data_IF_950044878882
#
_entry.id   IF_950044878882
#
_cell.length_a   1.000
_cell.length_b   1.000
_cell.length_c   1.000
_cell.angle_alpha   90.00
_cell.angle_beta   90.00
_cell.angle_gamma   90.00
#
_symmetry.space_group_name_H-M   'P 1'
#
loop_
_entity.id
_entity.type
_entity.pdbx_description
1 polymer ?
#
# COMPACT_ATOMS: atom_id res chain seq x y z
N UNK A 1 17.18 1.83 39.61
CA UNK A 1 16.90 1.29 38.40
C UNK A 1 17.18 0.00 38.14
N UNK A 2 16.05 -0.31 37.32
CA UNK A 2 15.72 -2.26 37.19
C UNK A 2 17.21 -2.53 36.31
N UNK A 3 17.27 -3.62 36.34
CA UNK A 3 18.73 -4.61 36.12
C UNK A 3 18.90 -4.06 34.18
N UNK A 4 19.24 -4.13 33.82
CA UNK A 4 19.81 -3.87 31.95
C UNK A 4 19.86 -5.37 31.73
N UNK A 5 18.81 -5.66 31.26
CA UNK A 5 18.94 -6.80 30.15
C UNK A 5 19.95 -6.61 28.86
N UNK A 6 20.89 -7.50 28.57
CA UNK A 6 21.71 -7.55 27.28
C UNK A 6 21.56 -8.21 26.16
N UNK A 7 21.55 -7.83 25.21
CA UNK A 7 20.91 -8.50 23.76
C UNK A 7 21.63 -7.98 22.80
N UNK A 8 22.24 -9.07 21.73
CA UNK A 8 22.77 -9.33 20.60
C UNK A 8 21.63 -8.09 19.86
N UNK A 9 20.56 -8.42 19.74
CA UNK A 9 19.91 -8.00 18.56
C UNK A 9 18.37 -7.43 19.73
N UNK A 10 18.25 -6.08 19.61
CA UNK A 10 16.93 -5.57 19.83
C UNK A 10 16.17 -5.17 18.70
N UNK A 11 15.14 -5.63 18.34
CA UNK A 11 13.91 -5.20 17.60
C UNK A 11 13.00 -4.28 18.03
N UNK A 12 12.68 -3.21 17.43
CA UNK A 12 11.90 -2.17 17.83
C UNK A 12 10.54 -1.84 17.13
N UNK A 13 9.29 -3.18 17.06
CA UNK A 13 8.21 -2.83 16.36
C UNK A 13 8.33 -4.41 15.38
N UNK A 14 7.21 -5.59 15.53
CA UNK A 14 6.82 -6.79 15.60
C UNK A 14 6.04 -6.39 13.96
N UNK A 15 6.57 -5.36 13.10
CA UNK A 15 6.03 -5.43 12.04
C UNK A 15 6.94 -6.42 10.67
N UNK A 16 6.68 -6.46 9.32
CA UNK A 16 6.99 -7.06 8.25
C UNK A 16 8.67 -7.16 8.43
N UNK A 17 9.52 -6.12 8.20
CA UNK A 17 10.62 -6.41 8.68
C UNK A 17 11.35 -6.48 10.00
N UNK A 18 10.19 -6.58 10.63
CA UNK A 18 10.59 -6.54 12.25
C UNK A 18 10.54 -7.75 12.76
N UNK A 19 9.98 -8.66 12.31
CA UNK A 19 9.44 -9.72 12.64
C UNK A 19 10.30 -11.00 11.99
N UNK A 20 10.80 -10.31 10.26
CA UNK A 20 12.05 -11.16 9.24
C UNK A 20 13.45 -10.73 10.19
N UNK A 21 13.36 -9.95 10.98
CA UNK A 21 14.81 -9.63 11.69
C UNK A 21 14.91 -10.27 12.68
N UNK A 22 14.19 -10.74 13.55
CA UNK A 22 14.06 -11.34 14.56
C UNK A 22 14.62 -12.76 14.58
N UNK A 23 12.85 -13.25 13.99
CA UNK A 23 13.36 -14.71 13.21
C UNK A 23 14.36 -15.08 13.13
N UNK A 24 15.19 -14.73 12.02
CA UNK A 24 16.44 -14.62 11.20
C UNK A 24 17.53 -14.68 12.24
N UNK A 25 17.69 -13.28 13.19
CA UNK A 25 18.55 -13.24 14.17
C UNK A 25 18.79 -14.45 14.98
N UNK A 26 17.62 -14.83 15.27
CA UNK A 26 17.57 -16.00 16.36
C UNK A 26 17.92 -17.14 16.07
N UNK A 27 17.14 -17.65 14.90
CA UNK A 27 18.13 -19.00 14.11
C UNK A 27 19.37 -18.85 13.75
N UNK A 28 19.92 -17.78 13.63
CA UNK A 28 21.64 -17.64 13.57
C UNK A 28 22.23 -17.61 14.90
N UNK A 29 21.26 -18.02 16.16
CA UNK A 29 21.97 -18.00 17.47
C UNK A 29 22.30 -17.04 18.40
N UNK A 30 21.91 -15.67 17.81
CA UNK A 30 21.40 -14.02 18.40
C UNK A 30 20.99 -14.45 19.55
N UNK A 31 21.50 -13.63 20.89
CA UNK A 31 20.11 -13.27 21.63
C UNK A 31 19.23 -12.05 21.24
N UNK A 32 17.94 -12.39 20.98
CA UNK A 32 17.05 -11.36 20.17
C UNK A 32 16.08 -11.25 20.89
N UNK A 33 15.47 -10.06 21.16
CA UNK A 33 14.32 -9.50 21.56
C UNK A 33 13.34 -8.37 20.29
N UNK A 34 12.21 -8.80 20.70
CA UNK A 34 11.41 -7.99 19.99
C UNK A 34 10.23 -6.54 21.15
N UNK A 35 10.21 -5.53 20.96
CA UNK A 35 9.53 -4.68 21.86
C UNK A 35 8.11 -4.61 20.85
N UNK A 36 7.18 -4.99 21.03
CA UNK A 36 5.65 -4.78 20.10
C UNK A 36 4.75 -4.74 21.22
N UNK A 37 4.27 -3.05 20.86
CA UNK A 37 2.74 -2.53 22.18
C UNK A 37 1.34 -3.60 21.86
N UNK A 38 0.95 -3.79 20.77
CA UNK A 38 -0.27 -4.67 20.67
C UNK A 38 -0.50 -5.46 19.18
N UNK A 39 0.39 -5.39 18.07
CA UNK A 39 -0.39 -5.75 16.75
C UNK A 39 1.12 -6.87 16.07
N UNK A 40 1.13 -7.80 17.05
CA UNK A 40 2.00 -8.83 16.53
C UNK A 40 2.15 -9.30 14.67
N UNK A 41 3.00 -8.81 14.33
CA UNK A 41 2.99 -9.03 12.87
C UNK A 41 3.11 -7.75 12.39
N UNK A 42 2.90 -6.44 13.01
CA UNK A 42 2.65 -5.19 12.72
C UNK A 42 1.09 -4.96 12.25
N UNK A 43 0.93 -3.52 11.08
CA UNK A 43 -0.12 -3.43 10.68
C UNK A 43 -0.77 -4.42 9.35
N UNK A 44 0.04 -5.09 8.92
CA UNK A 44 -0.19 -5.96 7.73
C UNK A 44 -1.51 -6.41 8.13
N UNK A 45 -1.00 -7.67 9.03
CA UNK A 45 -2.02 -8.85 9.29
C UNK A 45 -3.12 -8.36 10.16
N UNK A 46 -3.11 -7.09 10.71
CA UNK A 46 -4.08 -6.97 11.81
C UNK A 46 -5.12 -6.03 11.44
N UNK A 47 -5.02 -5.33 10.31
CA UNK A 47 -5.84 -3.76 10.38
C UNK A 47 -5.26 -2.68 9.38
N UNK A 48 -4.44 -3.57 8.07
CA UNK A 48 -4.25 -2.87 6.64
C UNK A 48 -4.03 -3.96 5.78
N UNK A 49 -3.43 -4.36 4.96
CA UNK A 49 -3.26 -5.42 3.65
C UNK A 49 -4.24 -6.16 3.81
N UNK A 50 -4.34 -7.52 4.22
CA UNK A 50 -4.85 -8.27 4.37
C UNK A 50 -6.77 -8.53 4.70
N UNK A 51 -6.75 -7.87 6.46
CA UNK A 51 -8.00 -7.63 6.63
C UNK A 51 -8.74 -6.68 5.66
N UNK A 52 -8.39 -5.88 4.58
CA UNK A 52 -8.93 -4.61 3.91
C UNK A 52 -9.03 -5.80 2.67
N UNK A 53 -8.21 -6.66 2.09
CA UNK A 53 -8.37 -7.60 0.76
C UNK A 53 -9.16 -8.43 1.17
N UNK A 54 -9.42 -9.02 2.56
CA UNK A 54 -10.84 -9.84 3.04
C UNK A 54 -12.26 -8.91 2.69
N UNK A 55 -12.61 -7.70 3.23
CA UNK A 55 -13.38 -7.31 2.99
C UNK A 55 -13.94 -6.57 1.85
N UNK A 56 -12.30 -6.73 0.78
CA UNK A 56 -12.95 -5.96 -0.60
C UNK A 56 -13.42 -7.63 -1.43
N UNK A 57 -12.82 -8.50 -0.99
CA UNK A 57 -13.70 -9.89 -1.40
C UNK A 57 -14.89 -10.14 -1.12
N UNK A 58 -14.92 -9.43 -0.26
CA UNK A 58 -16.70 -9.67 0.35
C UNK A 58 -17.36 -8.83 -0.10
N UNK A 59 -17.26 -7.52 -0.95
CA UNK A 59 -17.73 -6.63 -1.52
C UNK A 59 -17.77 -7.14 -3.47
N UNK A 60 -16.68 -7.82 -3.72
CA UNK A 60 -16.81 -8.44 -4.45
C UNK A 60 -18.06 -9.37 -4.75
N UNK A 61 -18.04 -10.68 -3.86
CA UNK A 61 -18.97 -11.13 -3.89
C UNK A 61 -20.50 -10.64 -4.11
N UNK A 62 -20.40 -9.66 -3.41
CA UNK A 62 -22.00 -8.74 -3.20
C UNK A 62 -22.17 -8.05 -4.92
N UNK A 63 -21.45 -7.81 -5.42
CA UNK A 63 -21.31 -7.63 -6.88
C UNK A 63 -21.77 -8.51 -7.58
N UNK A 64 -20.92 -9.23 -7.73
CA UNK A 64 -21.63 -10.41 -8.20
C UNK A 64 -23.09 -10.90 -7.87
N UNK A 65 -23.11 -10.75 -7.00
CA UNK A 65 -24.70 -11.12 -6.61
C UNK A 65 -25.64 -10.68 -7.17
N UNK A 66 -25.38 -9.39 -7.27
CA UNK A 66 -26.32 -8.02 -7.67
C UNK A 66 -26.35 -8.20 -9.27
N UNK A 67 -25.15 -8.54 -9.75
CA UNK A 67 -25.30 -8.83 -11.52
C UNK A 67 -25.50 -9.97 -11.80
N UNK A 68 -25.82 -11.35 -11.02
CA UNK A 68 -25.69 -12.86 -11.61
C UNK A 68 -26.55 -13.02 -12.60
N UNK A 69 -28.06 -12.40 -13.19
CA UNK A 69 -28.16 -12.45 -14.33
C UNK A 69 -27.53 -12.38 -15.13
N UNK A 70 -26.11 -11.73 -15.25
CA UNK A 70 -25.09 -11.08 -16.65
C UNK A 70 -24.68 -12.80 -16.53
N UNK A 71 -24.40 -13.36 -15.63
CA UNK A 71 -24.16 -14.63 -15.86
C UNK A 71 -25.11 -16.15 -16.07
N UNK A 72 -26.25 -15.37 -16.03
CA UNK A 72 -27.31 -16.87 -16.51
C UNK A 72 -27.68 -17.33 -15.00
N UNK A 73 -27.60 -16.34 -13.38
CA UNK A 73 -27.92 -17.05 -12.67
C UNK A 73 -28.94 -15.94 -12.18
N UNK A 74 -29.60 -16.71 -11.20
CA UNK A 74 -31.13 -16.08 -10.97
C UNK A 74 -31.37 -16.24 -9.71
N UNK A 75 -30.44 -15.56 -8.82
CA UNK A 75 -30.66 -16.10 -7.14
C UNK A 75 -31.49 -14.62 -6.52
N UNK A 76 -31.83 -14.80 -5.51
CA UNK A 76 -32.69 -13.84 -4.22
C UNK A 76 -31.56 -12.60 -4.26
N UNK A 77 -32.06 -11.51 -4.24
CA UNK A 77 -31.02 -10.25 -3.82
C UNK A 77 -30.37 -10.72 -2.41
N UNK A 78 -29.28 -10.91 -2.71
CA UNK A 78 -28.29 -10.62 -1.22
C UNK A 78 -28.31 -9.53 -0.42
N UNK A 79 -28.60 -9.71 1.20
CA UNK A 79 -28.46 -8.76 2.00
C UNK A 79 -26.94 -9.13 2.30
N UNK A 80 -26.52 -7.85 2.64
CA UNK A 80 -25.34 -7.79 3.01
C UNK A 80 -25.06 -7.54 4.70
N UNK A 81 -24.43 -8.57 5.73
CA UNK A 81 -24.42 -8.66 7.02
C UNK A 81 -23.36 -8.32 7.65
N UNK A 82 -23.29 -7.01 7.56
CA UNK A 82 -21.49 -6.68 7.69
C UNK A 82 -20.91 -7.28 9.08
N UNK A 83 -22.21 -7.54 10.25
CA UNK A 83 -21.18 -8.45 11.41
C UNK A 83 -20.71 -10.24 10.89
N UNK A 84 -21.05 -10.44 9.24
CA UNK A 84 -20.40 -11.66 8.99
C UNK A 84 -19.24 -11.40 8.53
N UNK A 85 -19.53 -10.28 7.72
CA UNK A 85 -18.27 -9.66 6.83
C UNK A 85 -17.11 -9.18 7.90
N UNK A 86 -17.18 -8.63 8.94
CA UNK A 86 -16.36 -8.84 9.99
C UNK A 86 -16.06 -9.94 10.75
N UNK A 87 -16.88 -10.48 11.07
CA UNK A 87 -16.78 -12.19 11.70
C UNK A 87 -15.90 -12.63 11.00
N UNK A 88 -16.40 -12.50 9.30
CA UNK A 88 -14.73 -13.21 8.39
C UNK A 88 -13.43 -12.70 8.28
N UNK A 89 -13.51 -11.43 8.44
CA UNK A 89 -12.23 -10.94 8.50
C UNK A 89 -11.65 -11.01 9.84
N UNK A 90 -12.45 -11.36 10.98
CA UNK A 90 -11.39 -11.44 12.40
C UNK A 90 -11.05 -12.76 12.24
N UNK A 91 -11.74 -13.84 11.95
CA UNK A 91 -11.04 -15.49 11.70
C UNK A 91 -10.05 -15.75 10.85
N UNK A 92 -10.07 -14.86 10.04
CA UNK A 92 -8.63 -15.02 9.17
C UNK A 92 -7.35 -14.16 10.08
N UNK A 93 -7.29 -12.82 10.21
CA UNK A 93 -6.60 -12.04 11.23
C UNK A 93 -6.28 -12.98 12.71
N UNK A 94 -6.85 -13.54 13.38
CA UNK A 94 -6.64 -14.63 13.85
C UNK A 94 -5.91 -15.72 13.89
N UNK A 95 -6.11 -16.61 12.62
CA UNK A 95 -5.57 -17.12 12.29
C UNK A 95 -3.80 -17.03 11.68
N UNK A 96 -3.96 -15.89 11.05
CA UNK A 96 -2.45 -15.26 11.18
C UNK A 96 -1.69 -14.42 12.08
N UNK A 97 -2.62 -13.89 13.56
CA UNK A 97 -1.76 -13.49 14.63
C UNK A 97 -1.36 -15.10 15.05
N UNK A 98 -1.96 -16.00 15.55
CA UNK A 98 -1.85 -17.29 15.96
C UNK A 98 -0.08 -17.94 14.81
N UNK A 99 -0.21 -18.10 13.45
CA UNK A 99 0.48 -18.26 12.94
C UNK A 99 2.07 -17.22 13.37
N UNK A 100 1.98 -16.22 13.53
CA UNK A 100 3.02 -15.60 13.57
C UNK A 100 3.46 -15.57 15.23
N UNK A 101 2.67 -15.58 16.03
CA UNK A 101 3.19 -16.33 17.78
C UNK A 101 3.77 -17.54 17.87
N UNK A 102 3.15 -18.43 16.67
CA UNK A 102 4.22 -19.82 16.61
C UNK A 102 5.19 -19.34 15.91
N UNK A 103 5.56 -18.54 14.98
CA UNK A 103 6.83 -18.14 14.27
C UNK A 103 7.51 -17.85 14.91
N UNK A 104 7.58 -16.96 16.04
CA UNK A 104 8.02 -17.01 17.59
C UNK A 104 8.72 -17.42 18.40
N UNK A 105 7.83 -18.47 18.56
CA UNK A 105 8.25 -19.76 19.67
C UNK A 105 9.07 -20.58 18.81
N UNK A 106 9.16 -20.76 17.50
CA UNK A 106 9.71 -21.87 16.58
C UNK A 106 11.04 -20.67 16.23
N UNK A 107 10.99 -19.53 16.44
CA UNK A 107 12.60 -18.81 16.25
C UNK A 107 13.22 -18.94 17.40
N UNK A 108 12.88 -18.73 18.73
CA UNK A 108 14.03 -18.46 19.94
C UNK A 108 14.01 -17.23 19.95
N UNK A 109 12.59 -16.31 18.82
CA UNK A 109 12.77 -14.81 19.17
C UNK A 109 12.04 -14.06 20.64
N UNK A 110 12.41 -13.90 21.28
CA UNK A 110 11.68 -13.08 22.59
C UNK A 110 10.71 -12.39 21.75
N UNK A 111 9.52 -12.13 22.65
CA UNK A 111 8.36 -11.40 21.80
C UNK A 111 7.64 -10.60 24.00
N UNK A 112 8.33 -9.28 23.64
CA UNK A 112 7.68 -8.47 24.92
C UNK A 112 7.33 -7.46 24.59
N UNK A 113 5.81 -7.99 25.24
CA UNK A 113 4.42 -6.82 24.89
C UNK A 113 4.84 -5.92 26.14
N UNK A 114 4.57 -4.40 25.62
CA UNK A 114 4.67 -3.58 26.21
C UNK A 114 5.10 -2.56 25.26
N UNK A 115 4.66 -0.78 25.88
CA UNK A 115 5.42 -0.02 25.19
C UNK A 115 6.30 0.43 25.26
N UNK A 116 7.26 0.65 24.49
CA UNK A 116 8.83 0.98 24.65
C UNK A 116 9.05 2.44 24.63
N UNK A 117 10.28 2.92 25.02
CA UNK A 117 10.61 4.26 24.92
C UNK A 117 12.45 4.46 25.22
N UNK A 118 13.26 4.56 24.38
CA UNK A 118 14.56 4.89 24.70
C UNK A 118 15.14 5.78 25.85
N UNK A 119 15.79 5.09 26.72
CA UNK A 119 16.30 5.83 27.93
C UNK A 119 17.85 5.97 27.64
N UNK A 120 18.69 5.36 26.80
CA UNK A 120 19.67 5.66 26.42
C UNK A 120 20.16 4.97 24.35
N UNK A 121 20.89 5.17 24.31
CA UNK A 121 21.50 5.05 22.69
C UNK A 121 20.98 3.77 22.18
N UNK A 122 21.26 3.14 22.92
CA UNK A 122 20.81 1.05 22.31
C UNK A 122 19.48 0.76 22.97
N UNK A 123 19.35 2.13 24.40
CA UNK A 123 18.68 0.95 25.72
C UNK A 123 17.07 1.46 25.83
N UNK A 124 16.33 0.59 25.92
CA UNK A 124 14.57 0.86 25.28
C UNK A 124 14.00 0.08 26.89
N UNK A 125 13.57 1.20 27.42
CA UNK A 125 12.41 0.82 28.75
C UNK A 125 11.52 0.47 28.52
N UNK A 126 10.95 -0.52 28.58
CA UNK A 126 9.25 -1.31 28.02
C UNK A 126 8.59 -1.63 29.35
N UNK A 127 7.50 -0.56 29.72
CA UNK A 127 6.15 -0.75 30.38
C UNK A 127 5.52 -2.16 29.86
N UNK A 128 6.04 -3.02 30.82
CA UNK A 128 4.70 -4.11 30.19
C UNK A 128 3.56 -4.07 30.32
N UNK A 129 2.59 -4.77 29.11
CA UNK A 129 1.23 -4.96 29.00
C UNK A 129 0.47 -5.15 30.37
N UNK A 130 1.27 -6.59 30.96
CA UNK A 130 0.73 -6.99 32.26
C UNK A 130 1.41 -6.69 33.78
N UNK A 131 2.00 -5.52 33.61
CA UNK A 131 2.31 -4.39 34.75
C UNK A 131 3.59 -4.77 34.71
N UNK A 132 4.44 -3.84 35.29
CA UNK A 132 5.96 -3.70 35.41
C UNK A 132 6.92 -2.78 34.36
N UNK A 133 8.25 -3.45 34.46
CA UNK A 133 9.13 -2.51 33.57
C UNK A 133 10.39 -3.63 33.13
N UNK A 134 10.85 -3.58 31.88
CA UNK A 134 11.88 -4.28 31.41
C UNK A 134 12.83 -3.26 30.70
N UNK A 135 14.53 -3.23 31.13
CA UNK A 135 15.14 -2.60 30.62
C UNK A 135 16.28 -3.15 29.64
N UNK A 136 15.43 -3.20 28.35
CA UNK A 136 16.52 -3.90 26.96
C UNK A 136 17.41 -3.32 26.17
N UNK A 137 18.94 -3.67 26.50
CA UNK A 137 19.54 -2.92 25.80
C UNK A 137 20.72 -3.69 24.58
N UNK A 138 20.65 -3.44 23.24
CA UNK A 138 20.98 -4.01 21.86
C UNK A 138 21.94 -3.90 21.57
N UNK A 139 23.11 -4.77 21.40
CA UNK A 139 24.41 -4.70 20.57
C UNK A 139 23.93 -3.67 18.95
N UNK A 140 23.24 -4.61 18.65
CA UNK A 140 22.33 -3.80 17.36
C UNK A 140 21.22 -3.72 17.36
N UNK A 141 20.25 -2.65 16.88
CA UNK A 141 18.86 -1.73 16.98
C UNK A 141 18.19 -1.83 15.80
N UNK A 142 16.93 -2.21 15.55
CA UNK A 142 16.22 -2.29 14.58
C UNK A 142 14.89 -1.43 14.82
N UNK A 143 14.34 -0.40 14.20
CA UNK A 143 13.38 -0.12 14.60
C UNK A 143 12.53 0.07 13.14
N UNK A 144 10.86 -0.66 13.84
CA UNK A 144 10.10 -0.94 12.68
C UNK A 144 8.91 -0.70 13.10
N UNK A 145 8.80 0.67 13.50
CA UNK A 145 7.99 1.22 14.16
C UNK A 145 6.59 1.81 13.17
N UNK A 146 6.75 1.82 12.19
CA UNK A 146 5.47 1.77 11.08
C UNK A 146 5.26 3.27 11.00
N UNK A 147 3.69 3.53 10.84
CA UNK A 147 3.09 4.71 10.38
C UNK A 147 1.56 4.55 11.10
N UNK A 148 0.91 5.54 11.18
CA UNK A 148 -0.64 5.33 11.55
C UNK A 148 -1.02 6.30 10.33
N UNK A 149 -2.49 5.88 9.97
CA UNK A 149 -3.23 7.40 9.97
C UNK A 149 -3.24 8.61 10.08
N UNK A 150 -3.14 9.92 9.23
CA UNK A 150 -2.74 11.36 9.31
C UNK A 150 -4.72 11.63 9.48
N UNK A 151 -4.96 12.52 10.67
CA UNK A 151 -6.17 12.80 10.94
C UNK A 151 -5.87 14.46 10.84
N UNK A 152 -6.02 15.13 9.76
CA UNK A 152 -5.62 16.90 9.14
C UNK A 152 -6.06 17.59 10.36
N UNK A 153 -6.18 18.43 10.48
CA UNK A 153 -6.23 19.39 11.42
C UNK A 153 -7.39 20.45 10.48
N UNK A 154 -8.46 19.59 10.96
CA UNK A 154 -9.78 20.81 10.03
C UNK A 154 -10.39 21.12 11.37
N UNK A 155 -11.06 22.08 11.46
CA UNK A 155 -11.98 22.45 12.55
C UNK A 155 -12.65 21.34 12.44
N UNK A 156 -13.20 20.75 13.39
CA UNK A 156 -14.48 20.18 14.11
C UNK A 156 -14.01 18.70 13.94
N UNK A 157 -12.99 18.06 13.07
CA UNK A 157 -13.24 16.85 12.11
C UNK A 157 -12.79 15.69 13.09
N UNK A 158 -11.39 16.35 14.01
CA UNK A 158 -11.38 15.46 15.13
C UNK A 158 -12.56 14.81 16.29
N UNK A 159 -13.24 16.22 16.87
CA UNK A 159 -14.57 15.77 17.58
C UNK A 159 -15.78 15.08 16.86
N UNK A 160 -15.87 15.52 15.55
CA UNK A 160 -16.73 14.42 14.86
C UNK A 160 -16.25 12.48 14.90
N UNK A 161 -15.10 12.41 15.70
CA UNK A 161 -14.39 10.68 15.52
C UNK A 161 -14.60 10.19 14.23
N UNK A 162 -13.90 11.00 13.06
CA UNK A 162 -13.93 10.24 11.92
C UNK A 162 -13.56 8.52 12.02
N UNK A 163 -13.76 7.63 11.38
CA UNK A 163 -13.13 6.65 10.87
C UNK A 163 -11.75 6.91 10.58
N UNK A 164 -10.75 5.79 10.67
CA UNK A 164 -9.84 5.65 9.76
C UNK A 164 -10.20 4.28 9.27
N UNK A 165 -8.80 3.55 8.57
CA UNK A 165 -9.05 2.14 7.82
C UNK A 165 -9.32 1.38 9.43
N UNK A 166 -8.70 1.57 10.54
CA UNK A 166 -8.59 0.63 11.35
C UNK A 166 -10.58 0.73 12.12
N UNK A 167 -10.66 1.54 12.23
CA UNK A 167 -12.82 1.30 12.81
C UNK A 167 -13.36 1.25 11.77
N UNK A 168 -13.00 1.60 10.18
CA UNK A 168 -13.76 1.15 9.08
C UNK A 168 -13.49 -0.23 9.30
N UNK A 169 -12.70 -0.97 8.91
CA UNK A 169 -12.75 -2.65 9.25
C UNK A 169 -13.30 -3.09 10.63
N UNK A 170 -13.70 -2.47 11.28
CA UNK A 170 -14.41 -2.94 12.60
C UNK A 170 -15.93 -2.75 12.85
N UNK A 171 -16.43 -2.01 11.53
CA UNK A 171 -17.82 -1.95 11.78
C UNK A 171 -18.58 -2.91 11.59
N UNK A 172 -19.99 -3.29 12.18
CA UNK A 172 -21.38 -4.57 11.95
C UNK A 172 -22.31 -3.56 11.66
N UNK A 173 -21.79 -2.69 11.09
CA UNK A 173 -23.13 -1.94 10.53
C UNK A 173 -22.86 -1.33 9.25
N UNK A 174 -23.57 -1.25 8.33
CA UNK A 174 -23.49 -0.41 6.86
C UNK A 174 -23.73 1.04 7.02
N UNK A 175 -23.00 2.24 6.57
CA UNK A 175 -23.06 2.87 6.84
C UNK A 175 -24.10 3.65 5.60
N UNK A 176 -25.14 4.75 6.29
CA UNK A 176 -26.26 5.01 5.35
C UNK A 176 -25.37 5.88 3.96
N UNK A 177 -24.93 6.63 4.23
CA UNK A 177 -24.14 7.42 3.10
C UNK A 177 -22.63 7.67 4.68
N UNK A 178 -21.33 7.17 3.30
CA UNK A 178 -20.02 7.03 3.77
C UNK A 178 -19.72 8.49 3.08
N UNK A 179 -19.06 9.70 3.89
CA UNK A 179 -17.93 10.23 3.60
C UNK A 179 -16.54 10.31 3.44
N UNK A 180 -15.80 9.87 2.28
CA UNK A 180 -14.45 9.64 2.68
C UNK A 180 -13.69 11.11 1.63
N UNK A 181 -12.63 11.13 3.14
CA UNK A 181 -11.34 12.37 2.66
C UNK A 181 -10.19 11.52 1.88
N UNK A 182 -10.27 12.03 1.02
CA UNK A 182 -8.81 11.91 -0.11
C UNK A 182 -8.90 10.44 -0.94
N UNK A 183 -8.60 10.69 -1.98
CA UNK A 183 -8.61 10.32 -3.48
C UNK A 183 -7.35 9.21 -3.59
N UNK A 184 -6.88 8.56 -2.71
CA UNK A 184 -5.47 7.50 -2.85
C UNK A 184 -5.98 6.27 -2.42
N UNK A 185 -5.14 5.32 -2.43
CA UNK A 185 -5.02 3.85 -2.12
C UNK A 185 -6.13 3.71 -1.38
N UNK A 186 -5.85 3.52 -0.20
CA UNK A 186 -7.51 3.25 0.48
C UNK A 186 -8.49 3.63 0.69
N UNK A 187 -8.67 5.22 0.17
CA UNK A 187 -10.07 5.89 0.50
C UNK A 187 -10.62 5.37 -0.40
N UNK A 188 -10.04 4.64 -1.97
CA UNK A 188 -10.27 4.20 -3.06
C UNK A 188 -11.12 2.70 -2.77
N UNK A 189 -10.27 2.27 -2.19
CA UNK A 189 -10.68 1.10 -1.72
C UNK A 189 -11.68 0.49 -1.06
N UNK A 190 -11.88 1.39 0.28
CA UNK A 190 -12.98 1.53 1.01
C UNK A 190 -14.07 2.15 -0.03
N UNK A 191 -13.90 3.14 -0.77
CA UNK A 191 -15.12 3.68 -1.35
C UNK A 191 -16.13 3.11 -1.94
N UNK A 192 -14.89 2.28 -2.94
CA UNK A 192 -15.60 0.80 -3.75
C UNK A 192 -16.41 -0.39 -2.77
N UNK A 193 -15.54 -0.61 -2.08
CA UNK A 193 -16.16 -1.91 -1.25
C UNK A 193 -17.47 -1.19 -0.71
N UNK A 194 -17.77 -0.53 0.34
CA UNK A 194 -18.55 0.10 0.78
C UNK A 194 -19.93 0.73 -0.05
N UNK A 195 -19.46 1.13 -1.41
CA UNK A 195 -20.38 1.07 -2.28
C UNK A 195 -21.04 0.11 -2.67
N UNK A 196 -20.26 -1.09 -3.06
CA UNK A 196 -20.88 -2.36 -3.35
C UNK A 196 -21.67 -3.02 -2.13
N UNK A 197 -21.32 -2.89 -1.02
CA UNK A 197 -22.02 -3.28 0.27
C UNK A 197 -23.98 -2.37 -0.11
N UNK A 198 -23.92 -1.64 -0.61
CA UNK A 198 -25.34 -0.42 -0.35
C UNK A 198 -24.93 -0.01 0.05
N UNK A 199 -24.01 1.17 0.61
CA UNK A 199 -23.96 2.33 1.01
C UNK A 199 -23.83 3.32 0.05
N UNK A 200 -24.44 4.77 0.21
CA UNK A 200 -23.92 5.68 -0.15
C UNK A 200 -22.59 5.92 -0.18
N UNK A 201 -21.90 6.49 -1.08
CA UNK A 201 -20.74 6.97 -0.83
C UNK A 201 -20.23 8.36 -1.73
N UNK A 202 -19.30 9.31 -0.64
CA UNK A 202 -19.02 10.20 -1.54
C UNK A 202 -17.65 10.22 -1.22
N UNK A 203 -16.70 10.41 -2.33
CA UNK A 203 -15.28 10.83 -1.98
C UNK A 203 -14.45 12.10 -2.22
N UNK A 204 -14.05 13.23 -1.63
CA UNK A 204 -14.00 14.80 -1.10
C UNK A 204 -12.42 14.21 -1.37
N UNK A 205 -12.09 14.83 -2.66
CA UNK A 205 -10.71 14.87 -3.05
C UNK A 205 -10.21 16.22 -3.53
N UNK A 206 -9.03 17.17 -2.85
CA UNK A 206 -8.28 18.07 -2.82
C UNK A 206 -7.60 18.57 -4.30
N UNK A 207 -7.15 17.49 -4.76
CA UNK A 207 -6.69 17.23 -6.15
C UNK A 207 -7.42 17.47 -7.19
N UNK A 208 -6.79 17.78 -8.00
CA UNK A 208 -7.54 17.70 -10.10
C UNK A 208 -8.08 16.28 -10.31
N UNK A 209 -7.23 15.02 -9.64
CA UNK A 209 -7.59 13.57 -9.99
C UNK A 209 -7.39 12.62 -9.00
N UNK A 210 -7.72 11.48 -8.59
CA UNK A 210 -7.95 10.35 -8.41
C UNK A 210 -6.18 9.83 -8.29
N UNK A 211 -5.44 9.38 -7.38
CA UNK A 211 -4.49 8.71 -7.46
C UNK A 211 -3.58 9.57 -7.66
N UNK A 212 -2.86 10.91 -7.43
CA UNK A 212 -2.15 11.96 -7.40
C UNK A 212 -0.90 11.84 -7.95
N UNK A 213 -0.29 10.66 -8.32
CA UNK A 213 1.16 10.27 -8.31
C UNK A 213 1.05 9.55 -9.88
N UNK A 214 0.03 8.70 -10.24
CA UNK A 214 -0.49 8.82 -11.43
C UNK A 214 -0.61 9.39 -12.54
N UNK A 215 0.05 8.53 -14.14
CA UNK A 215 -0.95 9.27 -15.32
C UNK A 215 -2.45 9.76 -15.71
N UNK A 216 -2.06 10.70 -15.94
CA UNK A 216 -3.84 10.71 -16.48
C UNK A 216 -4.72 10.14 -16.54
N UNK A 217 -4.64 9.46 -17.56
CA UNK A 217 -5.09 7.91 -18.12
C UNK A 217 -5.58 6.89 -17.36
N UNK A 218 -4.98 6.44 -16.58
CA UNK A 218 -5.08 5.96 -15.03
C UNK A 218 -6.10 6.20 -13.92
N UNK A 219 -5.99 7.47 -13.76
CA UNK A 219 -6.61 8.37 -12.50
C UNK A 219 -7.89 8.32 -13.55
N UNK A 220 -8.39 8.79 -14.90
CA UNK A 220 -9.68 8.99 -15.43
C UNK A 220 -10.15 7.39 -15.66
N UNK A 221 -10.16 6.36 -16.03
CA UNK A 221 -10.34 4.92 -16.20
C UNK A 221 -10.45 4.58 -14.47
N UNK A 222 -9.54 5.15 -13.63
CA UNK A 222 -10.00 4.55 -12.19
C UNK A 222 -11.50 5.26 -12.16
N UNK A 223 -11.61 6.62 -11.99
CA UNK A 223 -12.49 7.97 -11.88
C UNK A 223 -14.07 7.09 -12.33
N UNK A 224 -13.87 6.55 -13.42
CA UNK A 224 -15.07 6.06 -14.43
C UNK A 224 -15.35 4.63 -13.81
N UNK A 225 -14.85 3.81 -13.67
CA UNK A 225 -15.07 2.73 -12.75
C UNK A 225 -15.48 2.73 -11.22
N UNK A 226 -15.10 3.08 -10.27
CA UNK A 226 -15.90 4.28 -9.67
C UNK A 226 -17.11 5.04 -9.67
N UNK A 227 -17.44 5.45 -10.59
CA UNK A 227 -18.98 5.85 -10.73
C UNK A 227 -20.04 5.35 -11.21
N UNK A 228 -19.28 4.16 -11.84
CA UNK A 228 -20.08 3.46 -12.91
C UNK A 228 -20.42 2.42 -11.30
N UNK A 229 -19.60 1.92 -10.17
CA UNK A 229 -20.01 1.45 -8.89
C UNK A 229 -20.87 2.24 -8.31
N UNK A 230 -21.29 3.67 -8.59
CA UNK A 230 -22.00 4.70 -8.05
C UNK A 230 -21.90 5.78 -6.80
N UNK A 231 -20.55 5.57 -7.07
CA UNK A 231 -19.81 6.35 -5.93
C UNK A 231 -19.17 7.91 -6.70
N UNK A 232 -19.96 8.79 -6.16
CA UNK A 232 -19.87 9.84 -5.87
C UNK A 232 -18.47 10.65 -5.72
N UNK A 233 -17.69 11.16 -6.95
CA UNK A 233 -15.94 11.69 -7.06
C UNK A 233 -16.05 13.15 -6.95
N UNK A 234 -15.94 13.63 -5.94
CA UNK A 234 -15.70 15.48 -5.82
C UNK A 234 -14.30 15.51 -5.89
N UNK A 235 -13.53 16.06 -6.77
CA UNK A 235 -12.01 16.87 -7.71
C UNK A 235 -12.67 18.46 -6.98
N UNK A 236 -10.72 18.65 -6.93
CA UNK A 236 -10.83 20.38 -6.65
C UNK A 236 -11.95 20.51 -5.35
N UNK A 237 -12.17 20.17 -4.24
CA UNK A 237 -12.90 20.09 -3.29
C UNK A 237 -12.09 20.29 -1.84
N UNK A 238 -11.88 21.32 -1.43
CA UNK A 238 -11.32 21.34 0.44
C UNK A 238 -13.09 21.57 0.88
N UNK A 239 -12.17 20.39 2.21
CA UNK A 239 -13.24 20.85 3.45
C UNK A 239 -12.71 21.69 4.62
N UNK A 240 -13.27 22.32 4.51
CA UNK A 240 -13.43 23.58 5.77
C UNK A 240 -13.42 23.42 7.09
N UNK A 241 -14.58 22.46 7.58
CA UNK A 241 -15.31 22.36 8.93
C UNK A 241 -16.20 21.26 8.55
N UNK A 242 -15.83 20.31 9.85
CA UNK A 242 -16.83 19.09 9.60
C UNK A 242 -17.58 19.24 11.24
N UNK A 243 -19.01 19.34 11.33
CA UNK A 243 -19.63 18.85 12.94
C UNK A 243 -20.23 17.93 12.72
N UNK A 244 -20.87 17.51 13.83
CA UNK A 244 -21.50 15.98 14.24
C UNK A 244 -20.81 14.91 14.56
N UNK A 245 -20.77 13.65 14.54
CA UNK A 245 -20.55 12.44 14.92
C UNK A 245 -20.02 11.55 13.53
N UNK A 246 -19.46 10.39 13.57
CA UNK A 246 -19.92 9.34 13.19
C UNK A 246 -20.82 8.40 13.41
N UNK A 247 -21.26 7.53 12.70
CA UNK A 247 -22.05 6.55 13.58
C UNK A 247 -23.88 7.25 13.35
N UNK A 248 -24.28 9.13 13.50
CA UNK A 248 -25.25 9.09 13.62
C UNK A 248 -25.24 10.38 12.64
N UNK A 249 -25.06 11.67 12.53
CA UNK A 249 -24.69 12.49 11.27
C UNK A 249 -23.14 13.36 11.24
N UNK A 250 -22.85 13.66 10.25
CA UNK A 250 -21.80 13.75 9.90
C UNK A 250 -22.56 15.63 8.99
N UNK A 251 -22.06 16.34 8.78
CA UNK A 251 -21.98 17.80 7.88
C UNK A 251 -20.62 18.12 7.03
N UNK A 252 -20.43 17.94 6.49
CA UNK A 252 -18.96 18.37 5.70
C UNK A 252 -18.79 19.82 4.84
N UNK A 253 -18.71 20.83 5.53
CA UNK A 253 -18.46 22.13 4.76
C UNK A 253 -17.70 22.22 3.70
N UNK A 254 -17.92 22.49 2.52
CA UNK A 254 -16.83 22.57 1.15
C UNK A 254 -16.75 24.09 1.00
N UNK A 255 -15.77 23.65 0.30
CA UNK A 255 -15.23 24.94 -0.82
C UNK A 255 -14.64 24.28 -1.65
N UNK A 256 -14.98 25.08 -3.27
CA UNK A 256 -15.20 25.05 -4.03
C UNK A 256 -14.76 26.51 -4.77
N UNK A 257 -13.76 26.66 -6.30
CA UNK A 257 -14.09 27.59 -7.34
C UNK A 257 -15.35 28.31 -7.30
N UNK A 258 -16.29 27.55 -7.21
CA UNK A 258 -17.48 28.18 -7.56
C UNK A 258 -18.59 28.17 -6.34
N UNK A 259 -17.90 28.42 -5.07
CA UNK A 259 -18.08 28.39 -4.20
C UNK A 259 -18.35 27.47 -2.85
N UNK A 260 -19.74 27.82 -1.89
CA UNK A 260 -19.42 26.55 -0.74
C UNK A 260 -20.72 26.03 -0.72
N UNK A 261 -20.66 24.68 -0.13
CA UNK A 261 -21.49 23.75 -0.43
C UNK A 261 -21.83 22.84 0.92
N UNK A 262 -22.43 22.03 1.23
CA UNK A 262 -22.25 21.36 2.30
C UNK A 262 -22.42 19.96 1.93
N UNK A 263 -21.98 18.82 2.62
CA UNK A 263 -22.33 17.21 2.43
C UNK A 263 -22.84 16.65 4.04
N UNK A 264 -23.77 16.20 4.11
CA UNK A 264 -24.45 15.36 4.98
C UNK A 264 -24.16 13.46 4.94
N UNK A 265 -24.06 12.93 5.59
CA UNK A 265 -23.29 11.76 5.93
C UNK A 265 -23.83 11.00 7.39
N UNK A 266 -23.68 9.92 7.11
CA UNK A 266 -24.07 8.65 8.65
C UNK A 266 -22.45 8.76 9.35
N UNK A 267 -21.33 9.40 8.18
CA UNK A 267 -20.30 8.44 9.15
C UNK A 267 -19.27 9.61 7.64
N UNK A 268 -17.89 9.67 8.70
CA UNK A 268 -16.99 10.09 7.84
C UNK A 268 -15.50 9.47 7.90
N UNK A 269 -14.34 9.18 6.96
CA UNK A 269 -13.34 8.07 7.10
C UNK A 269 -12.71 8.83 6.10
N UNK A 270 -11.32 9.40 7.14
CA UNK A 270 -9.96 9.71 6.38
C UNK A 270 -9.11 9.30 5.98
N UNK A 271 -8.78 9.22 5.07
CA UNK A 271 -7.63 8.50 4.03
C UNK A 271 -6.52 9.95 3.82
N UNK A 272 -6.49 10.68 4.11
CA UNK A 272 -5.55 11.83 3.37
C UNK A 272 -3.82 11.59 3.77
N UNK A 273 -3.49 10.92 4.15
CA UNK A 273 -2.04 10.11 4.37
C UNK A 273 -1.92 9.16 5.74
N UNK A 274 -0.62 9.35 6.00
CA UNK A 274 -0.20 8.67 7.27
C UNK A 274 1.66 9.17 7.58
N UNK A 275 1.30 8.89 9.51
CA UNK A 275 2.20 10.00 9.75
C UNK A 275 3.36 8.44 10.64
N UNK A 276 4.96 8.47 9.97
CA UNK A 276 5.33 7.90 11.21
C UNK A 276 5.32 7.43 12.85
N UNK A 277 5.14 6.56 13.24
CA UNK A 277 4.96 6.39 14.55
C UNK A 277 6.53 6.38 15.69
N UNK A 278 6.94 7.84 15.46
CA UNK A 278 8.40 8.25 15.77
C UNK A 278 8.65 9.23 17.16
N UNK A 279 7.63 9.91 17.27
CA UNK A 279 6.76 10.46 18.19
C UNK A 279 6.78 9.85 19.56
N UNK A 280 6.98 10.64 20.60
CA UNK A 280 7.25 9.95 22.17
C UNK A 280 7.96 8.47 22.49
N UNK A 281 8.90 8.02 21.69
CA UNK A 281 9.67 7.14 21.67
C UNK A 281 11.37 7.13 22.15
N UNK A 282 11.57 8.25 22.23
CA UNK A 282 12.49 8.85 22.73
C UNK A 282 13.74 9.09 22.15
N UNK A 283 13.51 9.06 20.58
CA UNK A 283 14.80 9.34 19.32
C UNK A 283 15.95 9.89 19.82
N UNK A 284 15.55 11.27 20.84
CA UNK A 284 16.17 12.68 21.06
C UNK A 284 17.43 11.77 21.99
N UNK A 285 17.00 10.57 22.42
CA UNK A 285 18.27 10.18 23.06
C UNK A 285 19.40 8.89 22.97
N UNK A 286 18.70 8.69 21.75
CA UNK A 286 19.46 8.15 20.54
C UNK A 286 20.57 8.32 19.71
N UNK A 287 20.27 9.63 19.09
CA UNK A 287 21.31 10.44 17.83
C UNK A 287 20.77 10.09 16.40
N UNK A 288 19.82 9.69 16.65
CA UNK A 288 19.21 8.82 15.72
C UNK A 288 18.21 10.77 14.91
N UNK A 289 17.96 10.45 13.55
CA UNK A 289 17.88 12.10 12.90
C UNK A 289 16.26 11.58 12.51
N UNK A 290 15.48 13.04 12.60
CA UNK A 290 14.29 12.48 11.64
C UNK A 290 14.36 13.70 10.91
N UNK A 291 13.45 13.45 9.81
CA UNK A 291 12.78 14.48 8.64
C UNK A 291 11.73 15.60 9.32
N UNK A 292 11.65 16.36 8.97
CA UNK A 292 10.78 17.71 9.31
C UNK A 292 9.55 17.17 9.26
N UNK A 293 8.92 15.46 8.55
CA UNK A 293 7.65 15.00 8.71
C UNK A 293 7.38 13.91 9.95
N UNK A 294 9.24 13.70 10.44
CA UNK A 294 8.98 13.11 11.24
C UNK A 294 9.65 11.54 11.09
N UNK A 295 9.64 11.14 9.91
CA UNK A 295 10.71 9.67 9.63
C UNK A 295 11.66 10.03 9.61
N UNK A 296 12.09 8.91 10.28
CA UNK A 296 13.58 8.67 10.60
C UNK A 296 15.03 8.29 9.39
N UNK A 297 16.18 9.13 9.00
CA UNK A 297 16.64 9.75 8.06
C UNK A 297 17.34 8.53 8.09
N UNK A 298 17.56 7.56 7.12
CA UNK A 298 18.71 6.52 6.84
C UNK A 298 19.02 6.56 5.48
N UNK A 299 20.75 6.11 5.14
CA UNK A 299 21.25 5.99 3.72
C UNK A 299 20.49 4.81 3.41
N UNK A 300 20.85 4.80 1.83
CA UNK A 300 20.69 3.76 1.37
C UNK A 300 20.84 2.14 1.42
N UNK A 301 21.52 2.06 2.60
CA UNK A 301 21.99 0.75 3.16
C UNK A 301 20.61 0.60 4.68
N UNK A 302 19.90 1.45 4.66
CA UNK A 302 18.81 1.67 5.97
C UNK A 302 19.88 1.96 7.44
N UNK A 303 20.40 2.02 7.75
CA UNK A 303 21.43 2.73 8.44
C UNK A 303 21.22 4.06 8.91
N UNK A 304 20.75 4.49 9.96
CA UNK A 304 20.30 5.72 10.52
C UNK A 304 21.86 6.65 11.19
N UNK A 305 21.43 7.74 11.35
CA UNK A 305 22.31 9.01 11.77
C UNK A 305 23.11 8.38 13.04
N UNK A 306 22.57 7.13 14.00
CA UNK A 306 23.34 6.34 14.87
C UNK A 306 23.77 5.12 14.91
N UNK A 307 25.04 5.13 15.17
CA UNK A 307 25.87 3.92 14.80
C UNK A 307 25.42 2.50 15.85
N UNK A 308 25.37 1.35 14.85
CA UNK A 308 24.70 0.00 15.14
C UNK A 308 22.96 0.35 15.18
N UNK A 309 22.51 1.28 14.79
CA UNK A 309 20.80 1.91 14.38
C UNK A 309 20.36 1.45 13.12
N UNK A 310 19.36 0.52 12.91
CA UNK A 310 18.73 0.67 11.51
C UNK A 310 17.75 0.90 11.56
N UNK A 311 16.58 1.57 10.09
CA UNK A 311 15.25 1.28 10.44
C UNK A 311 14.69 0.96 8.93
N UNK A 312 13.36 0.27 9.33
CA UNK A 312 12.97 -0.39 8.33
C UNK A 312 12.09 0.30 8.34
N UNK A 313 11.02 -0.35 6.85
CA UNK A 313 9.38 0.18 6.22
C UNK A 313 9.44 1.33 6.62
N UNK A 314 8.25 1.32 6.97
CA UNK A 314 7.31 2.95 6.77
C UNK A 314 7.79 3.67 7.29
N UNK A 315 8.20 3.50 8.64
CA UNK A 315 9.19 4.44 9.47
C UNK A 315 10.20 5.23 8.98
N UNK A 316 11.30 4.43 8.43
CA UNK A 316 12.30 4.96 7.44
C UNK A 316 12.09 5.70 6.46
N UNK A 317 10.56 6.34 5.75
CA UNK A 317 10.40 6.48 4.40
C UNK A 317 10.45 5.82 3.59
N UNK A 318 10.56 4.47 3.80
CA UNK A 318 10.39 3.82 2.46
C UNK A 318 8.65 3.54 2.47
N UNK A 319 8.63 3.01 0.91
CA UNK A 319 7.36 3.23 0.41
C UNK A 319 6.29 2.31 1.13
N UNK A 320 5.04 2.48 1.12
CA UNK A 320 4.32 2.04 2.19
C UNK A 320 3.43 0.72 1.97
N UNK A 321 4.48 -0.15 1.84
CA UNK A 321 3.94 -1.59 1.10
C UNK A 321 4.57 -2.73 1.95
N UNK A 322 3.82 -3.71 2.19
CA UNK A 322 4.70 -4.68 3.21
C UNK A 322 5.79 -5.55 2.36
N UNK A 323 5.91 -5.75 1.26
CA UNK A 323 7.01 -6.27 0.38
C UNK A 323 8.49 -5.39 0.26
N UNK A 324 8.13 -4.21 0.55
CA UNK A 324 9.08 -3.01 0.99
C UNK A 324 9.86 -3.03 1.95
N UNK A 325 8.94 -3.37 2.89
CA UNK A 325 9.43 -3.45 4.55
C UNK A 325 10.39 -5.05 4.55
N UNK A 326 9.82 -5.70 3.94
CA UNK A 326 10.46 -7.32 3.62
C UNK A 326 11.21 -7.17 2.84
N UNK A 327 11.99 -6.45 1.79
CA UNK A 327 13.46 -6.11 1.13
C UNK A 327 13.89 -4.94 1.99
N UNK A 328 13.51 -4.39 2.86
CA UNK A 328 13.76 -3.05 3.45
C UNK A 328 15.03 -3.99 4.62
N UNK A 329 14.50 -5.60 5.53
CA UNK A 329 14.89 -6.56 5.87
C UNK A 329 16.36 -7.32 5.28
N UNK A 330 15.79 -7.45 3.77
CA UNK A 330 17.00 -8.43 3.10
C UNK A 330 17.85 -7.50 2.47
N UNK A 331 17.98 -6.11 2.16
CA UNK A 331 18.83 -5.46 2.55
C UNK A 331 19.85 -5.05 3.59
N UNK A 332 19.21 -5.03 4.45
CA UNK A 332 20.05 -4.87 5.65
C UNK A 332 20.69 -6.38 6.04
N UNK A 333 19.85 -7.24 6.53
CA UNK A 333 20.80 -8.69 6.81
C UNK A 333 21.71 -9.10 5.64
N UNK A 334 21.72 -8.76 4.31
CA UNK A 334 22.60 -8.98 3.11
C UNK A 334 23.81 -8.13 3.23
N UNK A 335 23.62 -6.79 4.10
CA UNK A 335 24.84 -6.29 4.19
C UNK A 335 25.72 -6.46 5.53
N UNK A 336 24.83 -7.01 6.56
CA UNK A 336 25.76 -7.53 7.56
C UNK A 336 25.89 -8.62 7.67
N UNK A 337 26.15 -9.48 6.78
CA UNK A 337 26.83 -10.77 5.98
C UNK A 337 27.95 -10.06 5.22
N UNK A 338 28.34 -9.21 4.83
CA UNK A 338 29.35 -8.67 4.14
C UNK A 338 28.58 -8.51 2.24
N UNK A 339 27.50 -8.18 2.22
CA UNK A 339 27.18 -8.01 1.12
C UNK A 339 26.82 -6.27 0.69
N UNK A 340 26.41 -5.78 -0.30
CA UNK A 340 26.31 -4.70 -0.64
C UNK A 340 24.80 -4.07 -1.36
N UNK A 341 23.85 -5.10 -1.09
CA UNK A 341 22.49 -4.59 -1.33
C UNK A 341 22.16 -2.77 -1.05
N UNK A 342 21.30 -2.45 -1.67
CA UNK A 342 20.77 -0.88 -1.34
C UNK A 342 19.09 -0.59 -1.66
N UNK A 343 18.66 0.45 -1.92
CA UNK A 343 17.24 0.66 -1.68
C UNK A 343 17.41 1.39 -3.27
N UNK A 344 18.16 1.69 -3.82
CA UNK A 344 18.37 2.85 -4.99
C UNK A 344 17.70 2.32 -6.23
N UNK A 345 18.52 0.74 -6.47
CA UNK A 345 18.18 -0.56 -7.05
C UNK A 345 16.96 -1.18 -7.49
N UNK A 346 16.41 -0.96 -6.39
CA UNK A 346 15.06 -1.69 -6.26
C UNK A 346 13.90 -1.56 -6.96
N UNK A 347 13.28 -2.18 -7.70
CA UNK A 347 11.95 -2.45 -8.46
C UNK A 347 10.75 -2.09 -7.42
N UNK A 348 9.82 -0.98 -7.68
CA UNK A 348 9.15 -1.01 -6.78
C UNK A 348 7.77 -1.19 -7.22
N UNK A 349 7.12 -2.79 -6.99
CA UNK A 349 5.77 -2.86 -7.65
C UNK A 349 4.61 -2.44 -6.49
N UNK A 350 3.58 -2.08 -6.82
CA UNK A 350 2.05 -2.35 -6.25
C UNK A 350 0.77 -2.20 -6.79
N UNK A 351 -0.44 -2.41 -6.29
CA UNK A 351 -1.26 -2.84 -6.64
C UNK A 351 -2.29 -2.39 -5.86
N UNK A 352 -3.31 -1.65 -6.37
CA UNK A 352 -4.72 -0.98 -5.86
C UNK A 352 -5.46 -2.47 -6.17
N UNK A 353 -6.28 -2.53 -4.80
CA UNK A 353 -6.89 -4.02 -4.90
C UNK A 353 -8.47 -3.26 -5.21
N UNK A 354 -8.76 -2.21 -6.34
CA UNK A 354 -9.94 -2.15 -6.49
C UNK A 354 -10.61 -3.47 -7.58
N UNK A 355 -11.62 -3.00 -8.11
CA UNK A 355 -12.61 -3.59 -9.13
C UNK A 355 -12.76 -3.54 -10.26
N UNK A 356 -11.99 -3.29 -11.65
CA UNK A 356 -10.93 -3.77 -11.51
C UNK A 356 -9.66 -3.02 -10.91
N UNK A 357 -8.47 -4.12 -10.91
CA UNK A 357 -7.45 -3.52 -10.07
C UNK A 357 -6.40 -2.46 -11.00
N UNK A 358 -5.45 -1.79 -9.97
CA UNK A 358 -4.58 -0.61 -10.60
C UNK A 358 -3.42 -1.46 -10.35
N UNK A 359 -2.18 -1.78 -11.36
CA UNK A 359 -0.86 -1.97 -10.63
C UNK A 359 0.33 -1.25 -11.38
N UNK A 360 1.02 -1.68 -11.32
CA UNK A 360 2.30 -0.87 -11.98
C UNK A 360 3.86 -0.95 -11.18
N UNK A 361 4.56 -1.51 -12.01
CA UNK A 361 6.29 -1.14 -11.55
C UNK A 361 6.95 -0.42 -12.63
N UNK A 362 8.08 -0.09 -11.89
CA UNK A 362 9.10 0.68 -13.12
C UNK A 362 8.24 2.17 -12.80
N UNK A 363 8.66 2.64 -13.65
CA UNK A 363 8.43 4.40 -13.90
C UNK A 363 6.85 4.89 -14.95
N UNK A 364 6.04 5.42 -14.13
CA UNK A 364 5.04 5.97 -15.27
C UNK A 364 5.72 7.40 -16.28
N UNK A 365 5.06 7.53 -16.85
CA UNK A 365 5.07 8.87 -18.20
C UNK A 365 5.78 10.01 -17.78
N UNK A 366 4.96 10.32 -16.49
CA UNK A 366 5.42 11.62 -15.83
C UNK A 366 6.61 11.42 -14.89
N UNK A 367 7.04 10.39 -14.43
CA UNK A 367 8.05 9.96 -13.93
C UNK A 367 9.20 10.19 -14.90
N UNK A 368 9.08 9.48 -15.75
CA UNK A 368 9.76 9.42 -17.08
C UNK A 368 10.26 10.45 -17.73
N UNK A 369 9.34 11.55 -17.88
CA UNK A 369 9.32 13.03 -18.10
C UNK A 369 10.42 13.62 -17.17
N UNK A 370 10.16 13.54 -15.90
CA UNK A 370 10.49 14.47 -14.61
C UNK A 370 12.15 13.57 -14.57
N UNK A 371 12.36 12.42 -15.08
CA UNK A 371 13.81 11.72 -15.28
C UNK A 371 14.86 11.94 -16.22
N UNK A 372 14.24 12.46 -17.07
CA UNK A 372 14.67 13.20 -18.29
C UNK A 372 15.06 11.61 -19.24
N UNK A 373 14.07 10.21 -18.87
CA UNK A 373 14.19 9.17 -19.71
C UNK A 373 13.32 9.58 -20.96
N UNK A 374 13.39 9.54 -22.03
CA UNK A 374 12.90 9.36 -23.43
C UNK A 374 12.45 7.79 -23.66
N UNK A 375 11.09 7.54 -23.90
CA UNK A 375 10.37 6.39 -24.26
C UNK A 375 9.62 6.50 -25.21
N UNK A 376 8.88 5.35 -25.71
CA UNK A 376 8.04 4.56 -26.29
C UNK A 376 7.49 4.21 -25.57
N UNK A 377 5.38 4.55 -26.02
CA UNK A 377 4.70 3.70 -25.24
C UNK A 377 3.87 3.29 -26.53
N UNK A 378 3.86 1.48 -25.35
CA UNK A 378 2.31 1.17 -26.00
C UNK A 378 1.32 0.90 -25.27
N UNK A 379 0.28 0.89 -25.44
CA UNK A 379 -1.19 0.88 -25.00
C UNK A 379 -2.45 -0.39 -25.34
N UNK A 380 -2.57 -1.47 -24.81
CA UNK A 380 -3.49 -2.08 -24.99
C UNK A 380 -4.84 -1.83 -24.56
N UNK A 381 -5.99 -1.40 -24.82
CA UNK A 381 -7.49 -1.90 -24.59
C UNK A 381 -7.87 -3.21 -23.79
N UNK A 382 -8.33 -3.65 -22.99
CA UNK A 382 -8.70 -4.21 -21.87
C UNK A 382 -9.62 -5.23 -23.08
N UNK A 383 -10.09 -4.83 -23.65
CA UNK A 383 -11.22 -5.58 -24.34
C UNK A 383 -10.63 -6.18 -25.83
N UNK A 384 -9.45 -5.98 -25.80
CA UNK A 384 -8.34 -6.83 -26.81
C UNK A 384 -7.75 -8.27 -26.32
N UNK A 385 -7.90 -8.17 -24.83
CA UNK A 385 -7.54 -9.30 -24.36
C UNK A 385 -8.36 -10.17 -23.71
N UNK A 386 -8.01 -11.47 -24.65
CA UNK A 386 -9.45 -12.40 -25.26
C UNK A 386 -10.19 -13.54 -23.47
N UNK A 387 -9.14 -13.35 -22.27
CA UNK A 387 -9.71 -13.81 -20.99
C UNK A 387 -10.19 -12.28 -20.69
N UNK A 388 -10.22 -11.46 -20.62
CA UNK A 388 -11.00 -10.59 -20.13
C UNK A 388 -12.37 -10.36 -20.55
N UNK A 389 -12.13 -11.05 -21.69
CA UNK A 389 -13.82 -10.67 -22.73
C UNK A 389 -14.95 -12.26 -21.98
N UNK A 390 -13.97 -13.00 -21.80
CA UNK A 390 -14.43 -14.58 -20.97
C UNK A 390 -14.82 -14.26 -19.29
N UNK A 391 -14.46 -13.27 -18.80
CA UNK A 391 -14.75 -12.38 -17.39
C UNK A 391 -15.64 -11.70 -17.51
N UNK A 392 -16.34 -11.45 -18.86
CA UNK A 392 -17.15 -9.88 -18.83
C UNK A 392 -16.42 -8.56 -18.14
N UNK A 393 -15.17 -8.43 -18.09
CA UNK A 393 -14.52 -7.22 -17.44
C UNK A 393 -13.41 -6.92 -18.19
N UNK A 394 -14.03 -6.15 -19.11
CA UNK A 394 -12.84 -5.56 -20.23
C UNK A 394 -13.12 -4.33 -20.14
N UNK A 395 -13.24 -3.47 -19.10
CA UNK A 395 -12.72 -2.18 -18.52
C UNK A 395 -11.11 -1.71 -18.39
N UNK A 396 -10.60 -1.21 -18.52
CA UNK A 396 -9.10 -0.31 -18.83
C UNK A 396 -8.23 -0.96 -19.71
N UNK A 397 -7.21 -1.30 -19.57
CA UNK A 397 -5.96 -1.55 -21.02
C UNK A 397 -4.57 -1.96 -20.00
N UNK A 398 -3.64 -2.47 -20.73
CA UNK A 398 -2.18 -2.54 -19.97
C UNK A 398 -1.50 -1.53 -20.86
N UNK A 399 -0.48 -0.63 -20.53
CA UNK A 399 0.57 0.04 -20.81
C UNK A 399 1.71 -0.19 -20.31
N UNK A 400 2.94 -0.09 -21.57
CA UNK A 400 4.32 0.05 -21.12
C UNK A 400 5.10 1.33 -21.34
N UNK A 401 5.86 1.14 -21.09
CA UNK A 401 7.25 2.67 -21.85
C UNK A 401 8.32 1.67 -21.61
N UNK A 402 8.73 1.70 -22.74
CA UNK A 402 10.30 0.69 -23.14
C UNK A 402 11.16 2.10 -23.68
N UNK A 403 12.13 1.95 -23.28
CA UNK A 403 13.09 2.93 -23.68
C UNK A 403 13.25 3.41 -24.95
N UNK A 404 13.60 4.80 -25.59
CA UNK A 404 13.52 4.99 -26.72
C UNK A 404 14.63 4.58 -27.66
N UNK A 405 16.06 4.53 -27.04
CA UNK A 405 16.96 4.52 -27.64
C UNK A 405 17.80 2.65 -27.76
N UNK A 406 16.76 1.77 -26.46
CA UNK A 406 17.11 0.31 -26.52
C UNK A 406 15.77 -0.44 -26.41
N UNK A 407 15.75 -1.71 -25.68
CA UNK A 407 14.57 -2.65 -25.46
C UNK A 407 14.01 -2.63 -24.25
N UNK A 408 14.92 -2.01 -22.99
CA UNK A 408 14.82 -2.06 -22.07
C UNK A 408 13.67 -1.24 -21.50
N UNK A 409 12.93 -2.15 -20.51
CA UNK A 409 11.32 -1.87 -20.14
C UNK A 409 11.61 -1.27 -19.10
N UNK A 410 11.29 0.07 -19.09
CA UNK A 410 11.35 1.60 -18.23
C UNK A 410 10.23 1.24 -17.21
N UNK A 411 9.04 0.95 -17.98
CA UNK A 411 7.83 0.45 -16.71
C UNK A 411 6.58 -0.36 -17.30
N UNK A 412 5.52 -0.17 -16.73
CA UNK A 412 4.80 -1.18 -16.67
C UNK A 412 3.20 -0.73 -16.02
N UNK A 413 2.43 -0.65 -16.40
CA UNK A 413 0.92 0.05 -16.13
C UNK A 413 0.05 -0.86 -16.32
N UNK A 414 -0.68 -1.45 -15.71
CA UNK A 414 -2.21 -2.69 -15.88
C UNK A 414 -3.08 -2.33 -14.89
N UNK A 415 -4.30 -1.89 -15.63
CA UNK A 415 -5.78 -1.27 -15.12
C UNK A 415 -6.94 -2.34 -15.53
N UNK A 416 -7.28 -3.58 -15.07
CA UNK A 416 -7.55 -4.06 -15.12
C UNK A 416 -8.15 -5.63 -14.40
N UNK A 417 -8.73 -6.75 -14.54
CA UNK A 417 -8.73 -7.65 -13.67
C UNK A 417 -7.45 -8.77 -13.87
N UNK A 418 -7.09 -9.07 -12.59
CA UNK A 418 -6.11 -10.10 -12.53
C UNK A 418 -4.46 -8.93 -12.44
N UNK A 419 -4.67 -7.73 -12.40
CA UNK A 419 -3.28 -6.70 -12.86
C UNK A 419 -2.20 -6.84 -12.08
N UNK A 420 -2.41 -7.43 -11.01
CA UNK A 420 -1.42 -7.61 -10.08
C UNK A 420 -0.52 -9.00 -10.30
N UNK A 421 -1.20 -10.04 -10.61
CA UNK A 421 -0.86 -11.20 -11.22
C UNK A 421 0.10 -10.56 -12.47
N UNK A 422 -0.39 -10.13 -12.97
CA UNK A 422 0.41 -9.82 -14.84
C UNK A 422 1.97 -9.12 -14.46
N UNK A 423 1.36 -8.01 -13.92
CA UNK A 423 2.76 -7.25 -12.92
C UNK A 423 3.68 -7.99 -13.14
N UNK A 424 3.58 -9.20 -11.98
CA UNK A 424 5.16 -9.87 -11.93
C UNK A 424 5.30 -10.82 -12.80
N UNK A 425 5.02 -11.02 -13.90
CA UNK A 425 5.80 -11.40 -15.22
C UNK A 425 6.54 -10.28 -16.03
N UNK A 426 6.07 -9.15 -16.27
CA UNK A 426 7.13 -7.83 -16.81
C UNK A 426 8.18 -7.28 -15.71
N UNK A 427 7.65 -7.56 -14.02
CA UNK A 427 8.51 -7.06 -13.00
C UNK A 427 10.02 -8.60 -13.26
N UNK A 428 9.25 -9.19 -13.11
CA UNK A 428 10.37 -10.73 -13.14
C UNK A 428 11.32 -10.59 -14.87
N UNK A 429 10.75 -10.15 -15.89
CA UNK A 429 11.14 -9.65 -17.05
C UNK A 429 12.46 -7.95 -16.80
N UNK A 430 11.76 -7.12 -16.03
CA UNK A 430 12.80 -6.20 -15.76
C UNK A 430 14.18 -6.36 -14.85
N UNK A 431 13.94 -7.05 -14.04
CA UNK A 431 14.87 -7.63 -13.04
C UNK A 431 15.96 -8.82 -13.60
N UNK A 432 14.97 -9.61 -14.50
CA UNK A 432 16.10 -10.09 -15.34
C UNK A 432 17.12 -9.68 -16.65
N UNK A 433 16.53 -7.98 -16.83
CA UNK A 433 17.35 -7.34 -17.87
C UNK A 433 16.88 -8.35 -19.02
N UNK A 434 15.76 -8.33 -19.13
CA UNK A 434 15.22 -8.97 -20.82
C UNK A 434 14.51 -8.03 -21.68
N UNK A 435 15.14 -7.94 -22.72
CA UNK A 435 14.29 -7.34 -23.80
C UNK A 435 12.92 -7.10 -23.76
N UNK A 436 11.95 -5.59 -24.29
CA UNK A 436 10.43 -6.04 -24.26
C UNK A 436 10.64 -6.86 -25.32
N UNK A 437 11.00 -7.25 -26.42
CA UNK A 437 10.80 -8.64 -27.41
C UNK A 437 10.75 -9.57 -26.58
N UNK A 438 11.29 -10.22 -25.71
CA UNK A 438 11.46 -11.54 -24.95
C UNK A 438 10.35 -11.97 -24.80
N UNK A 439 9.53 -10.71 -23.78
CA UNK A 439 7.93 -10.84 -23.83
C UNK A 439 6.94 -10.59 -24.71
N UNK A 440 7.46 -9.52 -26.37
CA UNK A 440 6.52 -10.04 -27.31
C UNK A 440 6.18 -11.41 -27.94
N UNK A 441 7.59 -11.82 -27.85
CA UNK A 441 7.75 -13.36 -28.74
C UNK A 441 7.55 -14.19 -28.27
N UNK A 442 6.97 -14.00 -26.40
CA UNK A 442 7.28 -15.15 -25.54
C UNK A 442 5.51 -15.87 -26.07
N UNK A 443 5.95 -17.23 -25.84
CA UNK A 443 4.42 -18.19 -25.45
C UNK A 443 3.90 -18.22 -24.49
N UNK A 444 2.63 -17.32 -24.43
CA UNK A 444 1.95 -17.81 -23.24
C UNK A 444 0.85 -18.82 -23.11
N UNK A 445 0.42 -19.08 -22.31
CA UNK A 445 -0.68 -20.02 -22.01
C UNK A 445 -2.01 -19.13 -22.69
N UNK A 446 -2.89 -19.60 -22.89
CA UNK A 446 -4.23 -19.17 -23.94
C UNK A 446 -5.43 -20.05 -23.19
N UNK A 447 -6.78 -19.52 -22.54
CA UNK A 447 -6.64 -18.04 -22.32
C UNK A 447 -6.41 -17.40 -21.23
N UNK A 448 -5.31 -16.28 -21.12
CA UNK A 448 -4.71 -15.62 -19.75
C UNK A 448 -4.83 -14.49 -19.44
N UNK A 449 -4.98 -13.76 -18.79
CA UNK A 449 -4.51 -12.32 -18.86
C UNK A 449 -3.03 -11.86 -19.37
N UNK A 450 -1.98 -12.64 -19.13
CA UNK A 450 -0.54 -12.40 -19.38
C UNK A 450 -0.55 -12.43 -21.19
N UNK A 451 -1.46 -13.62 -21.70
CA UNK A 451 -1.26 -13.38 -23.07
C UNK A 451 -1.64 -11.85 -23.96
N UNK A 452 -1.69 -11.01 -23.26
CA UNK A 452 -2.13 -9.65 -23.71
C UNK A 452 -1.14 -8.89 -23.35
N UNK A 453 0.32 -9.59 -22.76
CA UNK A 453 1.56 -9.05 -23.08
C UNK A 453 2.29 -8.94 -24.62
N UNK A 454 2.22 -9.93 -25.57
CA UNK A 454 2.31 -10.19 -26.97
C UNK A 454 1.88 -8.87 -27.21
N UNK A 455 0.72 -8.75 -27.76
CA UNK A 455 0.22 -7.47 -28.71
C UNK A 455 0.22 -6.10 -28.11
N UNK A 456 0.58 -6.26 -26.91
CA UNK A 456 0.97 -5.08 -25.86
C UNK A 456 2.48 -4.28 -26.59
N UNK A 457 3.71 -5.08 -26.43
CA UNK A 457 4.74 -5.41 -26.76
C UNK A 457 4.89 -5.43 -28.09
N UNK A 458 4.11 -5.66 -28.89
CA UNK A 458 4.08 -5.54 -30.35
C UNK A 458 3.48 -4.19 -31.17
N UNK A 459 2.68 -3.65 -30.65
CA UNK A 459 2.30 -2.29 -30.39
C UNK A 459 3.69 -1.35 -30.06
N UNK A 460 5.08 -1.45 -29.51
CA UNK A 460 6.04 -0.34 -28.73
C UNK A 460 6.30 0.05 -30.42
N UNK A 461 6.44 1.54 -30.70
CA UNK A 461 6.60 2.18 -31.99
C UNK A 461 8.28 1.56 -32.51
N UNK A 462 8.60 1.66 -33.34
CA UNK A 462 10.11 1.14 -34.17
C UNK A 462 10.76 2.67 -33.07
N UNK A 463 11.66 2.81 -33.31
CA UNK A 463 12.54 4.18 -32.98
C UNK A 463 13.14 4.77 -34.10
N UNK A 464 12.10 6.04 -34.34
CA UNK A 464 12.34 7.02 -35.72
C UNK A 464 13.66 7.45 -35.26
N UNK A 465 14.64 6.68 -36.24
CA UNK A 465 16.04 7.12 -36.94
C UNK A 465 15.49 8.68 -36.84
N UNK A 466 16.29 9.98 -36.60
CA UNK A 466 16.44 11.32 -36.75
C UNK A 466 16.88 11.05 -38.06
N UNK A 467 16.79 11.49 -39.31
CA UNK A 467 16.94 11.67 -40.42
C UNK A 467 18.54 11.42 -40.89
N UNK A 468 19.17 10.27 -41.37
CA UNK A 468 20.05 9.99 -42.42
C UNK A 468 19.93 11.86 -43.11
N UNK A 469 20.62 12.72 -43.00
CA UNK A 469 20.68 13.79 -43.70
C UNK A 469 20.94 13.56 -45.19
N UNK A 470 20.30 14.02 -46.02
CA UNK A 470 19.94 13.88 -47.67
C UNK A 470 21.37 14.29 -47.97
N UNK A 471 22.36 13.58 -48.03
CA UNK A 471 23.67 13.92 -48.51
C UNK A 471 23.11 14.12 -50.21
N UNK A 472 22.70 15.28 -50.60
CA UNK A 472 22.88 15.96 -52.26
C UNK A 472 24.02 15.61 -52.67
N UNK A 473 24.63 14.67 -54.18
CA UNK A 473 25.40 14.38 -54.65
C UNK A 473 25.15 15.26 -55.50
N UNK A 474 26.22 16.25 -55.77
CA UNK A 474 26.09 17.09 -57.03
C UNK A 474 27.00 16.23 -57.61
#
# INVERSE_FOLDING_TARGET
MGEIEHLDVLVFGSGAGGKLTAWTSAREGQRTAVVERRLIGGSCPNIACLPTKNVIQSAKVADFVRHDRDFGSGTAPASIEMAEVRARKRRMVDGLVNMHMDNYKKSGAELVFGEGSFVGAKTIRVRLNNGGERILHGDRVFLNLGTHAAIPDIPGLRAAKPLTHVEALELDRLPSHLIILGGGYVGLEFAQAFARFGSRVTVVERGPQLLAREDKDVADALLEFLRLDGVDVRLNVQVEQVEGSSGSSVRVNLATSAGTSALEGSDILVATGRIPNTGNVGLDKTGVATDTRGYIQVNERLETTAPGIWALGECAGSPQFTHISEDDFRIVHANLHGGSRNTRDRLVPFCLFTDPEVARVGLNENEAVTAGRPYRVAKLPMLAVLRAQTLSETRGFMKALVSHDSDEILGFTAVGPHAGEVLAVVQTAMMGKLPYTALRDAIFTHPTMAEGLGPLFGGVPVPTHAGAGNRSVA
#
